data_IF_725074696092
#
_entry.id   IF_725074696092
#
_cell.length_a   1.000
_cell.length_b   1.000
_cell.length_c   1.000
_cell.angle_alpha   90.00
_cell.angle_beta   90.00
_cell.angle_gamma   90.00
#
_symmetry.space_group_name_H-M   'P 1'
#
loop_
_entity.id
_entity.type
_entity.pdbx_description
1 polymer ?
#
# COMPACT_ATOMS: atom_id res chain seq x y z
N UNK A 1 -12.76 -48.43 52.20
CA UNK A 1 -13.23 -48.23 51.06
C UNK A 1 -11.88 -47.52 50.37
N UNK A 2 -11.47 -47.97 49.44
CA UNK A 2 -10.51 -47.11 48.71
C UNK A 2 -10.71 -46.65 47.48
N UNK A 3 -10.21 -45.14 47.70
CA UNK A 3 -11.13 -44.01 46.33
C UNK A 3 -9.50 -43.97 46.62
N UNK A 4 -9.08 -44.65 44.80
CA UNK A 4 -7.88 -43.74 44.14
C UNK A 4 -8.54 -43.00 43.20
N UNK A 5 -8.34 -40.79 43.71
CA UNK A 5 -8.33 -40.03 42.91
C UNK A 5 -7.01 -39.99 41.76
N UNK A 6 -7.79 -40.24 40.74
CA UNK A 6 -6.93 -40.30 39.26
C UNK A 6 -6.49 -38.72 39.29
N UNK A 7 -4.91 -38.75 39.66
CA UNK A 7 -4.42 -37.30 39.18
C UNK A 7 -3.80 -37.69 37.90
N UNK A 8 -3.52 -36.96 36.90
CA UNK A 8 -2.85 -36.14 35.83
C UNK A 8 -2.82 -37.11 34.33
N UNK A 9 -3.59 -36.71 33.57
CA UNK A 9 -3.38 -36.70 32.25
C UNK A 9 -4.06 -35.59 31.45
N UNK A 10 -4.81 -35.19 31.62
CA UNK A 10 -5.08 -33.29 31.05
C UNK A 10 -4.28 -32.71 31.22
N UNK A 11 -3.36 -32.15 32.46
CA UNK A 11 -2.34 -31.30 32.38
C UNK A 11 -1.13 -31.86 32.32
N UNK A 12 -1.00 -32.99 31.82
CA UNK A 12 0.01 -33.12 31.25
C UNK A 12 -0.23 -33.26 29.82
N UNK A 13 -1.03 -33.21 28.77
CA UNK A 13 -1.15 -33.19 27.63
C UNK A 13 -1.34 -31.74 27.68
N UNK A 14 -2.06 -30.37 28.43
CA UNK A 14 -1.31 -28.89 27.89
C UNK A 14 -0.43 -28.55 28.19
N UNK A 15 0.49 -29.25 29.32
CA UNK A 15 1.88 -28.81 29.09
C UNK A 15 2.55 -29.66 27.85
N UNK A 16 2.75 -30.49 26.84
CA UNK A 16 2.82 -31.06 26.24
C UNK A 16 2.75 -30.34 24.93
N UNK A 17 1.12 -29.88 25.12
CA UNK A 17 0.91 -28.94 23.79
C UNK A 17 1.00 -27.76 23.94
N UNK A 18 1.59 -27.03 25.27
CA UNK A 18 2.02 -25.39 24.91
C UNK A 18 3.16 -25.63 24.31
N UNK A 19 4.18 -26.83 25.06
CA UNK A 19 5.68 -26.93 24.32
C UNK A 19 5.62 -27.29 22.93
N UNK A 20 4.98 -27.61 22.56
CA UNK A 20 5.14 -28.22 21.05
C UNK A 20 4.48 -26.79 20.04
N UNK A 21 3.47 -25.81 20.41
CA UNK A 21 3.15 -24.94 20.24
C UNK A 21 4.12 -23.91 20.44
N UNK A 22 5.30 -23.64 21.63
CA UNK A 22 6.26 -22.87 21.47
C UNK A 22 7.57 -23.24 20.68
N UNK A 23 7.58 -25.06 20.56
CA UNK A 23 8.19 -25.49 19.55
C UNK A 23 8.20 -25.15 17.88
N UNK A 24 7.04 -24.84 17.28
CA UNK A 24 6.81 -24.24 16.16
C UNK A 24 6.58 -23.16 16.15
N UNK A 25 6.50 -21.74 16.46
CA UNK A 25 6.43 -20.67 17.01
C UNK A 25 7.93 -20.43 16.91
N UNK A 26 8.82 -21.03 17.38
CA UNK A 26 10.27 -20.78 17.49
C UNK A 26 10.99 -21.36 15.99
N UNK A 27 10.25 -22.29 15.19
CA UNK A 27 10.42 -22.78 13.93
C UNK A 27 10.06 -21.86 12.80
N UNK A 28 8.72 -21.20 13.32
CA UNK A 28 8.98 -19.89 12.33
C UNK A 28 9.39 -18.56 12.40
N UNK A 29 10.18 -18.51 13.26
CA UNK A 29 11.07 -17.25 13.45
C UNK A 29 12.26 -16.99 12.37
N UNK A 30 11.56 -15.49 11.56
CA UNK A 30 12.57 -15.02 10.57
C UNK A 30 12.32 -14.05 10.46
N UNK A 31 13.88 -13.51 10.56
CA UNK A 31 14.16 -11.68 9.95
C UNK A 31 13.76 -11.58 8.93
N UNK A 32 12.97 -9.85 9.28
CA UNK A 32 12.46 -9.47 8.59
C UNK A 32 13.03 -9.44 6.97
N UNK A 33 14.39 -9.25 7.10
CA UNK A 33 15.10 -9.32 5.62
C UNK A 33 15.20 -10.23 5.34
N UNK A 34 14.63 -11.30 5.41
CA UNK A 34 14.59 -13.05 4.70
C UNK A 34 13.25 -13.13 4.19
N UNK A 35 12.24 -12.26 4.63
CA UNK A 35 10.76 -12.68 3.72
C UNK A 35 11.11 -12.61 2.60
N UNK A 36 10.20 -13.80 1.91
CA UNK A 36 9.58 -14.02 0.38
C UNK A 36 8.56 -12.48 0.00
N UNK A 37 8.53 -12.17 -1.27
CA UNK A 37 6.91 -11.70 -1.37
C UNK A 37 6.15 -12.80 -1.05
N UNK A 38 5.15 -12.30 -0.71
CA UNK A 38 3.70 -13.19 -0.37
C UNK A 38 4.09 -13.75 1.36
N UNK A 39 5.17 -14.08 1.70
CA UNK A 39 4.84 -14.48 3.24
C UNK A 39 4.62 -13.47 4.20
N UNK A 40 3.21 -13.95 4.71
CA UNK A 40 2.35 -13.63 5.63
C UNK A 40 2.84 -13.62 7.07
N UNK A 41 3.15 -12.66 8.23
CA UNK A 41 3.92 -12.82 9.20
C UNK A 41 3.23 -12.36 10.46
N UNK A 42 3.60 -12.08 11.60
CA UNK A 42 3.17 -11.60 12.84
C UNK A 42 4.50 -11.19 13.48
N UNK A 43 4.69 -9.44 13.77
CA UNK A 43 5.30 -8.89 14.49
C UNK A 43 5.91 -9.48 15.45
N UNK A 44 6.77 -10.11 16.22
CA UNK A 44 7.20 -10.21 17.72
C UNK A 44 7.32 -9.11 17.91
N UNK A 45 6.53 -8.27 19.18
CA UNK A 45 7.00 -6.82 19.96
C UNK A 45 8.51 -6.88 20.68
N UNK A 46 9.60 -8.07 19.87
CA UNK A 46 11.08 -7.98 20.67
C UNK A 46 11.76 -7.88 19.31
N UNK A 47 12.71 -6.88 19.31
CA UNK A 47 14.50 -6.91 18.30
C UNK A 47 15.04 -7.71 19.28
N UNK A 48 15.58 -9.25 18.51
CA UNK A 48 16.50 -9.93 19.33
C UNK A 48 17.72 -9.92 18.54
N UNK A 49 18.61 -8.94 19.35
CA UNK A 49 19.66 -7.81 18.57
C UNK A 49 19.13 -7.22 17.42
N UNK A 50 20.06 -7.21 16.38
CA UNK A 50 19.66 -5.99 15.49
C UNK A 50 18.43 -6.61 14.48
N UNK A 51 18.07 -7.41 14.53
CA UNK A 51 16.98 -7.93 13.66
C UNK A 51 15.86 -7.70 14.85
N UNK A 52 15.02 -7.26 13.29
CA UNK A 52 13.13 -7.26 13.81
C UNK A 52 12.93 -8.81 13.20
N UNK A 53 12.05 -9.46 14.38
CA UNK A 53 12.15 -10.98 14.16
C UNK A 53 10.18 -11.40 14.19
N UNK A 54 9.93 -11.50 12.85
CA UNK A 54 8.57 -12.20 12.82
C UNK A 54 8.22 -13.72 12.63
N UNK A 55 7.21 -13.83 13.09
CA UNK A 55 6.71 -15.22 13.42
C UNK A 55 6.01 -15.27 11.61
N UNK A 56 6.16 -16.18 10.72
CA UNK A 56 5.85 -16.46 9.54
C UNK A 56 5.07 -17.80 9.79
N UNK A 57 3.75 -16.93 9.16
CA UNK A 57 2.56 -17.86 9.35
C UNK A 57 2.02 -18.02 7.76
N UNK A 58 1.35 -19.26 7.69
CA UNK A 58 0.43 -19.58 6.72
C UNK A 58 -0.90 -18.21 6.58
N UNK A 59 -1.16 -18.08 5.37
CA UNK A 59 -1.89 -16.58 5.33
C UNK A 59 -3.21 -16.83 5.32
N UNK A 60 -3.73 -18.53 5.45
CA UNK A 60 -4.56 -18.76 6.07
C UNK A 60 -5.39 -18.66 7.71
N UNK A 61 -3.93 -18.81 8.01
CA UNK A 61 -4.28 -18.02 9.84
C UNK A 61 -4.52 -16.75 10.23
N UNK A 62 -4.83 -15.88 11.02
CA UNK A 62 -4.36 -14.79 11.38
C UNK A 62 -3.23 -13.99 11.33
N UNK A 63 -2.62 -13.19 10.70
CA UNK A 63 -1.67 -12.29 10.46
C UNK A 63 -2.05 -10.52 10.56
N UNK A 64 -0.56 -10.00 10.91
CA UNK A 64 -0.42 -8.79 10.98
C UNK A 64 -0.23 -7.98 9.44
N UNK A 65 0.99 -8.80 8.96
CA UNK A 65 0.83 -8.10 7.64
C UNK A 65 1.66 -9.62 6.39
N UNK A 66 1.61 -9.12 4.93
CA UNK A 66 1.72 -9.50 4.05
C UNK A 66 3.50 -8.93 3.28
N UNK A 67 4.20 -9.58 2.70
CA UNK A 67 5.27 -9.03 2.20
C UNK A 67 4.51 -9.44 0.48
N UNK A 68 4.81 -7.89 0.19
CA UNK A 68 3.97 -7.73 -1.32
C UNK A 68 4.94 -6.95 -2.42
N UNK A 69 6.54 -6.90 -2.32
CA UNK A 69 7.10 -6.44 -2.80
C UNK A 69 8.32 -6.12 -2.07
N UNK A 70 9.23 -6.35 -2.91
CA UNK A 70 10.86 -6.42 -3.01
C UNK A 70 11.84 -5.57 -3.59
N UNK A 71 12.84 -4.69 -3.52
CA UNK A 71 13.22 -4.41 -4.48
C UNK A 71 14.54 -4.13 -3.67
N UNK A 72 15.93 -3.84 -4.80
CA UNK A 72 17.28 -3.79 -4.21
C UNK A 72 17.47 -1.98 -4.02
N UNK A 73 17.82 -1.14 -3.20
CA UNK A 73 18.24 0.12 -3.28
C UNK A 73 19.52 0.10 -4.17
N UNK A 74 19.57 1.07 -4.95
CA UNK A 74 20.41 1.38 -6.20
C UNK A 74 21.82 1.89 -5.70
N UNK A 75 23.12 1.59 -5.54
CA UNK A 75 24.07 2.59 -4.82
C UNK A 75 25.38 1.19 -4.40
N UNK A 76 26.72 2.18 -4.30
CA UNK A 76 27.42 1.46 -3.82
C UNK A 76 27.69 0.81 -2.87
N UNK A 77 29.39 0.73 -2.63
CA UNK A 77 29.62 -0.32 -1.17
C UNK A 77 29.29 0.96 0.16
N UNK A 78 29.10 2.26 -0.36
CA UNK A 78 28.94 3.17 1.02
C UNK A 78 27.01 2.93 1.22
N UNK A 79 26.82 3.21 2.66
CA UNK A 79 25.29 3.80 2.71
C UNK A 79 25.30 4.86 2.28
N UNK A 80 23.68 5.29 1.46
CA UNK A 80 23.44 6.21 1.63
C UNK A 80 22.97 7.28 2.57
N UNK A 81 22.56 6.69 3.60
CA UNK A 81 21.87 7.03 4.84
C UNK A 81 20.52 6.92 4.29
N UNK A 82 19.87 7.29 5.82
CA UNK A 82 18.62 6.30 6.18
C UNK A 82 17.53 7.83 5.35
N UNK A 83 17.29 8.45 5.35
CA UNK A 83 16.43 9.07 4.28
C UNK A 83 16.22 9.42 2.69
N UNK A 84 17.64 8.63 2.70
CA UNK A 84 17.80 8.55 1.42
C UNK A 84 16.95 6.96 0.53
N UNK A 85 17.48 6.11 1.43
CA UNK A 85 16.81 4.65 1.82
C UNK A 85 15.31 5.02 1.38
N UNK A 86 14.90 5.49 2.61
CA UNK A 86 13.24 5.79 2.75
C UNK A 86 12.80 6.34 1.99
N UNK A 87 12.95 7.56 1.27
CA UNK A 87 12.84 7.77 0.42
C UNK A 87 12.56 7.16 -0.99
N UNK A 88 13.46 6.19 -1.12
CA UNK A 88 13.37 5.49 -2.21
C UNK A 88 12.62 4.00 -2.06
N UNK A 89 12.23 3.94 -0.51
CA UNK A 89 11.03 3.04 -0.55
C UNK A 89 9.98 4.05 -0.21
N UNK A 90 9.11 4.91 0.13
CA UNK A 90 8.67 5.55 -0.19
C UNK A 90 7.78 6.11 -1.32
N UNK A 91 8.94 6.05 -2.35
CA UNK A 91 8.78 6.08 -4.26
C UNK A 91 8.32 4.67 -4.52
N UNK A 92 8.92 3.52 -4.10
CA UNK A 92 8.75 2.32 -5.06
C UNK A 92 7.78 1.54 -4.50
N UNK A 93 7.06 1.12 -3.13
CA UNK A 93 6.65 0.37 -2.51
C UNK A 93 5.11 0.78 -2.77
N UNK A 94 5.04 1.49 -3.41
CA UNK A 94 3.11 1.58 -3.67
C UNK A 94 3.18 1.20 -5.04
N UNK A 95 4.07 1.73 -6.03
CA UNK A 95 3.83 0.73 -7.13
C UNK A 95 4.05 -0.48 -7.34
N UNK A 96 5.07 -1.62 -6.39
CA UNK A 96 5.31 -3.26 -6.05
C UNK A 96 4.21 -3.52 -5.48
N UNK A 97 3.41 -2.71 -4.77
CA UNK A 97 2.23 -3.30 -3.95
C UNK A 97 0.98 -3.20 -4.54
N UNK A 98 0.93 -2.58 -5.85
CA UNK A 98 -0.08 -2.58 -6.55
C UNK A 98 -0.13 -3.54 -7.72
N UNK A 99 0.75 -3.81 -8.29
CA UNK A 99 0.99 -4.97 -8.95
C UNK A 99 0.38 -6.47 -8.08
N UNK A 100 0.75 -6.00 -6.91
CA UNK A 100 0.10 -7.48 -6.05
C UNK A 100 -1.05 -7.74 -5.65
N UNK A 101 -1.38 -6.05 -5.09
CA UNK A 101 -2.90 -6.20 -5.00
C UNK A 101 -3.46 -4.85 -6.11
N UNK A 102 -3.62 -4.69 -7.05
CA UNK A 102 -4.08 -4.02 -8.17
C UNK A 102 -5.29 -2.98 -7.38
N UNK A 103 -6.11 -3.34 -6.53
CA UNK A 103 -7.51 -2.78 -6.02
C UNK A 103 -7.14 -2.73 -4.63
N UNK A 104 -6.70 -1.46 -4.56
CA UNK A 104 -6.56 -1.10 -3.12
C UNK A 104 -7.62 -0.65 -1.99
N UNK A 105 -8.85 -0.53 -2.88
CA UNK A 105 -10.26 -0.38 -2.05
C UNK A 105 -10.94 -1.89 -1.67
N UNK A 106 -10.18 -2.88 -1.97
CA UNK A 106 -10.26 -4.31 -1.62
C UNK A 106 -9.65 -4.60 -0.70
N UNK A 107 -8.79 -3.67 -0.08
CA UNK A 107 -7.96 -4.21 0.84
C UNK A 107 -8.81 -4.17 2.54
N UNK A 108 -8.52 -5.48 3.29
CA UNK A 108 -9.25 -5.57 4.55
C UNK A 108 -9.07 -4.17 5.47
N UNK A 109 -10.12 -3.13 6.03
CA UNK A 109 -9.95 -2.36 6.79
C UNK A 109 -8.72 -2.41 7.63
N UNK A 110 -8.36 -0.80 7.55
CA UNK A 110 -6.97 -0.71 8.48
C UNK A 110 -5.48 -1.39 7.97
N UNK A 111 -5.55 -2.31 6.97
CA UNK A 111 -4.29 -2.40 6.24
C UNK A 111 -3.42 -1.32 5.68
N UNK A 112 -2.64 -1.31 5.45
CA UNK A 112 -2.08 0.32 5.05
C UNK A 112 -0.73 -0.10 4.71
N UNK A 113 0.15 0.39 3.69
CA UNK A 113 1.63 0.17 3.34
C UNK A 113 2.23 0.50 4.31
N UNK A 114 3.71 -0.74 4.28
CA UNK A 114 4.96 0.01 4.91
C UNK A 114 5.72 -0.35 4.69
N UNK A 115 6.89 -0.63 4.92
CA UNK A 115 8.11 -0.89 4.36
C UNK A 115 8.88 -1.10 5.86
N UNK A 116 9.99 -2.13 5.15
CA UNK A 116 11.89 -2.82 5.85
C UNK A 116 12.52 -1.63 5.17
N UNK A 117 13.62 -1.20 5.46
CA UNK A 117 14.48 -0.84 4.63
C UNK A 117 15.92 -1.31 5.03
N UNK A 118 16.92 -1.42 4.56
CA UNK A 118 18.15 -1.67 5.11
C UNK A 118 18.44 -0.82 5.99
N UNK A 119 19.38 -1.63 7.34
CA UNK A 119 20.38 -0.19 8.06
C UNK A 119 21.87 -0.44 7.23
N UNK A 120 22.21 0.79 8.27
CA UNK A 120 23.52 0.83 7.70
C UNK A 120 24.45 0.19 8.11
N UNK A 121 24.18 -0.85 8.83
CA UNK A 121 25.13 -2.34 9.73
C UNK A 121 24.57 -3.47 8.89
N UNK A 122 23.47 -3.60 8.62
CA UNK A 122 23.08 -5.06 7.33
C UNK A 122 23.42 -4.51 5.82
N UNK A 123 23.95 -3.17 5.20
CA UNK A 123 24.44 -2.73 3.93
C UNK A 123 26.48 -2.87 4.15
N UNK A 124 26.47 -3.02 5.36
CA UNK A 124 27.98 -3.15 5.63
C UNK A 124 28.62 -4.66 5.39
N UNK A 125 27.01 -5.81 5.30
CA UNK A 125 26.88 -6.79 5.23
C UNK A 125 26.59 -7.30 3.85
N UNK A 126 26.23 -6.59 3.26
CA UNK A 126 25.97 -6.66 1.85
C UNK A 126 24.52 -6.93 1.37
N UNK A 127 23.43 -6.39 2.48
CA UNK A 127 21.87 -5.65 2.57
C UNK A 127 21.33 -4.99 1.66
N UNK A 128 20.61 -4.47 0.68
CA UNK A 128 20.48 -3.63 -0.25
C UNK A 128 19.11 -4.12 -0.13
N UNK A 129 17.74 -4.92 0.38
CA UNK A 129 16.68 -4.83 -0.24
C UNK A 129 15.66 -4.13 0.88
N UNK A 130 14.86 -3.61 0.33
CA UNK A 130 13.55 -2.91 0.68
C UNK A 130 12.29 -3.95 0.49
N UNK A 131 12.08 -4.11 1.46
CA UNK A 131 10.93 -5.25 1.60
C UNK A 131 9.32 -4.60 2.13
N UNK A 132 8.60 -4.15 0.58
CA UNK A 132 7.28 -3.47 0.99
C UNK A 132 6.44 -4.46 1.47
N UNK A 133 5.37 -4.12 2.82
CA UNK A 133 4.43 -4.72 3.08
C UNK A 133 3.31 -3.97 3.08
N UNK A 134 2.46 -4.92 3.76
CA UNK A 134 0.86 -4.75 3.77
C UNK A 134 0.68 -4.69 4.95
N UNK A 135 0.55 -4.29 6.21
CA UNK A 135 0.17 -4.11 7.70
C UNK A 135 -0.91 -3.63 8.02
N UNK A 136 -1.19 -4.46 8.92
CA UNK A 136 -2.23 -3.69 10.18
C UNK A 136 -1.85 -3.14 11.46
N UNK A 137 -2.26 -1.92 12.10
CA UNK A 137 -1.69 -2.00 13.41
C UNK A 137 -2.23 -2.92 14.73
N UNK A 138 -3.84 -2.79 14.57
CA UNK A 138 -4.78 -3.07 15.71
C UNK A 138 -5.34 -4.81 14.92
N UNK A 139 -5.47 -5.57 15.87
CA UNK A 139 -6.03 -6.75 15.33
C UNK A 139 -5.23 -7.35 14.23
N UNK A 140 -5.55 -8.43 12.73
CA UNK A 140 -5.23 -9.20 12.39
C UNK A 140 -6.47 -9.31 11.03
N UNK A 141 -5.56 -10.14 10.18
CA UNK A 141 -6.40 -10.07 8.42
C UNK A 141 -6.19 -11.69 8.51
N UNK A 142 -6.78 -12.42 7.52
CA UNK A 142 -6.51 -13.78 6.92
C UNK A 142 -7.21 -13.66 5.50
N UNK A 143 -6.34 -14.68 4.81
CA UNK A 143 -6.33 -15.02 3.69
C UNK A 143 -5.23 -13.90 2.84
N UNK A 144 -4.67 -14.49 1.67
CA UNK A 144 -3.77 -13.55 0.79
C UNK A 144 -4.10 -12.63 0.29
N UNK A 145 -3.42 -11.51 -0.09
CA UNK A 145 -3.84 -10.06 -0.64
C UNK A 145 -3.00 -10.25 -1.91
N UNK A 146 -2.25 -11.41 -2.68
CA UNK A 146 -2.43 -11.83 -3.97
C UNK A 146 -3.67 -12.30 -4.59
N UNK A 147 -3.78 -10.68 -5.48
CA UNK A 147 -5.28 -10.53 -6.24
C UNK A 147 -4.90 -9.94 -7.32
N UNK A 148 -3.43 -9.77 -7.89
CA UNK A 148 -3.20 -9.32 -9.21
C UNK A 148 -4.19 -10.43 -10.39
N UNK A 149 -3.74 -11.85 -9.68
CA UNK A 149 -4.30 -12.77 -11.16
C UNK A 149 -6.14 -12.86 -11.23
N UNK A 150 -6.22 -12.45 -10.26
CA UNK A 150 -7.91 -12.27 -10.37
C UNK A 150 -8.72 -11.38 -10.99
N UNK A 151 -7.98 -10.45 -11.72
CA UNK A 151 -8.86 -9.39 -12.64
C UNK A 151 -8.72 -9.64 -14.09
N UNK A 152 -10.29 -9.01 -14.56
CA UNK A 152 -10.18 -9.15 -16.45
C UNK A 152 -9.13 -7.81 -16.68
N UNK A 153 -8.47 -8.11 -18.41
CA UNK A 153 -8.29 -6.64 -18.32
C UNK A 153 -8.46 -5.59 -18.27
N UNK A 154 -9.74 -5.23 -18.70
CA UNK A 154 -10.94 -3.97 -18.54
C UNK A 154 -10.52 -3.42 -16.97
N UNK A 155 -10.43 -4.33 -16.12
CA UNK A 155 -10.55 -4.04 -14.74
C UNK A 155 -8.77 -3.47 -14.16
N UNK A 156 -8.06 -4.40 -14.89
CA UNK A 156 -6.54 -4.01 -14.65
C UNK A 156 -5.96 -2.53 -14.95
N UNK A 157 -6.70 -1.87 -16.40
CA UNK A 157 -6.15 -1.23 -17.19
C UNK A 157 -7.15 0.06 -16.26
N UNK A 158 -8.53 0.03 -16.09
CA UNK A 158 -9.02 0.74 -14.77
C UNK A 158 -8.39 1.28 -13.53
N UNK A 159 -7.90 0.00 -13.10
CA UNK A 159 -6.99 0.31 -11.93
C UNK A 159 -5.43 0.96 -11.97
N UNK A 160 -4.83 0.45 -12.78
CA UNK A 160 -3.78 0.65 -13.48
C UNK A 160 -4.01 2.36 -13.52
N UNK A 161 -4.89 3.07 -13.97
CA UNK A 161 -5.26 4.46 -14.56
C UNK A 161 -5.47 4.89 -13.16
N UNK A 162 -6.20 4.55 -12.43
CA UNK A 162 -6.85 5.01 -11.36
C UNK A 162 -5.71 5.34 -10.37
N UNK A 163 -4.97 4.05 -10.09
CA UNK A 163 -3.74 4.42 -8.65
C UNK A 163 -2.61 5.26 -9.69
N UNK A 164 -2.09 5.41 -10.83
CA UNK A 164 -1.37 6.35 -11.61
C UNK A 164 -1.60 7.53 -11.06
N UNK A 165 -3.11 8.10 -11.08
CA UNK A 165 -3.31 9.13 -10.43
C UNK A 165 -3.45 9.65 -9.29
N UNK A 166 -3.48 8.64 -8.17
CA UNK A 166 -3.09 8.87 -6.72
C UNK A 166 -1.79 9.08 -6.85
N UNK A 167 -0.71 8.09 -7.34
CA UNK A 167 0.48 8.33 -7.53
C UNK A 167 1.41 9.45 -8.00
N UNK A 168 0.39 10.01 -9.14
CA UNK A 168 0.73 11.31 -9.49
C UNK A 168 0.57 12.77 -8.35
N UNK A 169 -0.37 12.05 -7.72
CA UNK A 169 -0.26 12.94 -6.62
C UNK A 169 0.09 13.21 -5.15
N UNK A 170 0.90 11.44 -4.71
CA UNK A 170 1.24 11.75 -3.94
C UNK A 170 2.96 11.75 -4.03
N UNK A 171 3.27 11.22 -4.92
CA UNK A 171 5.07 11.44 -5.39
C UNK A 171 5.58 12.91 -5.88
N UNK A 172 4.54 13.70 -6.19
CA UNK A 172 4.50 15.21 -6.11
C UNK A 172 3.91 15.82 -5.08
N UNK A 173 3.70 15.54 -4.03
CA UNK A 173 3.30 16.02 -3.21
C UNK A 173 3.92 17.25 -2.02
N UNK A 174 3.62 18.70 -2.49
CA UNK A 174 4.74 19.32 -1.24
C UNK A 174 4.86 19.44 -0.39
N UNK A 175 6.21 19.78 0.43
CA UNK A 175 6.04 19.81 1.45
C UNK A 175 5.68 20.40 2.91
N UNK A 176 5.13 21.07 2.44
CA UNK A 176 4.07 22.35 3.19
C UNK A 176 3.12 22.51 2.56
N UNK A 177 2.40 22.70 3.20
CA UNK A 177 0.66 23.15 3.33
C UNK A 177 0.39 24.41 2.56
N UNK A 178 1.30 25.01 2.47
CA UNK A 178 1.29 26.60 1.90
C UNK A 178 1.33 26.43 0.76
N UNK A 179 0.06 26.64 0.28
CA UNK A 179 0.55 26.75 -1.71
C UNK A 179 0.70 27.91 -1.98
N UNK A 180 0.98 29.07 -0.89
CA UNK A 180 1.69 30.39 -1.21
C UNK A 180 3.01 30.44 -1.35
N UNK A 181 3.34 29.53 -0.33
CA UNK A 181 4.90 30.03 -0.60
C UNK A 181 5.20 28.29 -1.30
N UNK A 182 4.66 28.06 -1.71
CA UNK A 182 5.43 26.50 -2.51
C UNK A 182 4.75 26.31 -4.03
N UNK A 183 3.97 27.33 -4.29
CA UNK A 183 2.68 27.52 -5.67
C UNK A 183 3.98 26.84 -6.89
N UNK A 184 4.89 27.03 -6.70
CA UNK A 184 5.94 26.06 -7.95
C UNK A 184 6.00 24.70 -7.62
N UNK A 185 5.83 24.34 -6.72
CA UNK A 185 5.95 22.98 -6.56
C UNK A 185 4.45 22.04 -6.39
N UNK A 186 3.46 22.85 -6.28
CA UNK A 186 2.14 22.21 -6.27
C UNK A 186 1.56 22.91 -7.84
N UNK A 187 2.11 23.70 -8.51
CA UNK A 187 1.94 23.33 -10.09
C UNK A 187 2.76 22.60 -10.91
N UNK A 188 4.12 22.08 -10.15
CA UNK A 188 4.45 20.55 -10.62
C UNK A 188 3.88 19.74 -10.39
N UNK A 189 3.14 19.00 -9.37
CA UNK A 189 2.08 18.14 -9.01
C UNK A 189 1.00 18.57 -9.91
N UNK A 190 0.01 19.39 -10.09
CA UNK A 190 -0.56 19.58 -11.14
C UNK A 190 -0.75 18.97 -12.27
N UNK A 191 0.72 19.29 -12.61
CA UNK A 191 1.36 18.41 -14.12
C UNK A 191 1.06 17.35 -13.77
N UNK A 192 1.68 16.69 -13.36
CA UNK A 192 1.52 15.42 -12.69
C UNK A 192 0.44 14.75 -13.27
N UNK A 193 -0.33 14.83 -12.40
CA UNK A 193 -1.72 14.93 -12.26
C UNK A 193 -2.63 14.83 -13.19
N UNK A 194 -2.65 15.96 -14.39
CA UNK A 194 -3.25 16.26 -15.93
C UNK A 194 -2.46 14.54 -16.41
N UNK A 195 -1.51 14.36 -16.26
CA UNK A 195 -0.93 13.67 -16.64
C UNK A 195 -0.91 12.37 -17.06
N UNK A 196 -1.51 11.74 -15.75
CA UNK A 196 -2.06 10.63 -15.33
C UNK A 196 -3.28 10.77 -15.60
N UNK A 197 -4.16 12.02 -15.31
CA UNK A 197 -5.51 11.64 -15.44
C UNK A 197 -6.02 11.71 -17.44
N UNK A 198 -5.05 12.07 -18.25
CA UNK A 198 -5.12 11.72 -19.39
C UNK A 198 -4.33 10.12 -20.18
N UNK A 199 -3.50 9.75 -19.57
CA UNK A 199 -3.70 8.40 -19.49
C UNK A 199 -4.73 7.52 -18.87
N UNK A 200 -5.36 8.04 -17.93
CA UNK A 200 -6.48 7.37 -17.80
C UNK A 200 -7.98 7.26 -18.56
N UNK A 201 -8.11 8.43 -19.20
CA UNK A 201 -8.69 8.34 -19.64
C UNK A 201 -8.76 7.94 -20.69
N UNK A 202 -7.45 7.63 -21.49
CA UNK A 202 -7.13 7.33 -22.74
C UNK A 202 -7.21 5.66 -22.64
N UNK A 203 -6.74 5.20 -21.02
CA UNK A 203 -7.21 3.98 -21.09
C UNK A 203 -9.01 3.55 -21.16
N UNK A 204 -9.63 4.15 -20.50
CA UNK A 204 -10.88 4.61 -20.58
C UNK A 204 -11.73 4.21 -21.89
N UNK A 205 -10.74 4.41 -23.08
CA UNK A 205 -11.39 4.91 -24.07
C UNK A 205 -11.81 3.65 -24.92
N UNK A 206 -11.37 2.16 -24.14
CA UNK A 206 -11.37 0.92 -24.74
C UNK A 206 -12.32 0.39 -24.10
N UNK A 207 -12.90 1.06 -22.94
CA UNK A 207 -13.41 0.00 -22.10
C UNK A 207 -15.17 -0.06 -22.51
N UNK A 208 -16.10 -0.80 -22.76
CA UNK A 208 -17.15 -0.40 -22.79
C UNK A 208 -18.43 -0.47 -21.27
N UNK A 209 -19.36 0.61 -20.97
CA UNK A 209 -20.16 0.60 -20.11
C UNK A 209 -20.43 2.10 -19.93
N UNK A 210 -21.79 2.15 -19.76
CA UNK A 210 -22.62 3.72 -19.57
C UNK A 210 -21.89 5.01 -18.40
N UNK A 211 -21.74 3.84 -16.98
CA UNK A 211 -21.10 4.87 -15.86
C UNK A 211 -19.64 5.05 -16.25
N UNK A 212 -18.91 4.05 -16.82
CA UNK A 212 -17.62 3.91 -16.98
C UNK A 212 -17.48 5.32 -18.36
N UNK A 213 -18.36 5.51 -19.03
CA UNK A 213 -18.35 6.35 -19.99
C UNK A 213 -18.45 7.35 -19.43
N UNK A 214 -19.56 7.99 -18.49
CA UNK A 214 -19.88 8.83 -17.48
C UNK A 214 -18.32 9.38 -17.03
N UNK A 215 -17.75 8.51 -15.95
CA UNK A 215 -16.19 8.67 -15.49
C UNK A 215 -15.28 9.31 -16.18
N UNK A 216 -15.21 8.29 -17.41
CA UNK A 216 -13.67 9.30 -18.52
C UNK A 216 -14.15 10.72 -18.84
N UNK A 217 -16.25 10.94 -19.03
CA UNK A 217 -16.28 12.46 -18.89
C UNK A 217 -15.70 13.32 -18.16
N UNK A 218 -15.94 12.85 -16.80
CA UNK A 218 -15.74 13.30 -15.85
C UNK A 218 -14.15 13.58 -15.65
N UNK A 219 -13.39 12.77 -15.94
CA UNK A 219 -12.13 12.60 -15.44
C UNK A 219 -11.00 13.53 -16.58
N UNK A 220 -12.47 13.59 -17.73
CA UNK A 220 -11.63 14.46 -19.05
C UNK A 220 -11.15 16.00 -18.36
N UNK A 221 -12.79 16.38 -17.64
CA UNK A 221 -13.27 17.21 -17.19
C UNK A 221 -11.75 17.48 -16.11
N UNK A 222 -11.85 16.92 -15.59
CA UNK A 222 -10.60 17.10 -13.75
C UNK A 222 -9.48 16.97 -14.88
N UNK A 223 -8.83 16.32 -15.54
CA UNK A 223 -7.45 16.78 -15.95
C UNK A 223 -7.35 17.85 -16.97
N UNK A 224 -8.55 18.66 -17.67
CA UNK A 224 -8.82 19.84 -18.22
C UNK A 224 -8.43 21.40 -17.39
N UNK A 225 -8.93 21.14 -15.58
CA UNK A 225 -8.77 21.90 -14.80
C UNK A 225 -7.42 21.64 -14.25
N UNK A 226 -6.94 20.49 -14.01
CA UNK A 226 -5.30 20.03 -13.31
C UNK A 226 -4.49 21.18 -14.39
N UNK A 227 -4.57 21.30 -15.66
CA UNK A 227 -3.92 21.39 -16.65
C UNK A 227 -3.74 23.17 -16.13
N UNK A 228 -4.98 23.91 -15.92
CA UNK A 228 -5.02 25.16 -15.70
C UNK A 228 -3.98 25.21 -14.69
N UNK A 229 -4.64 24.50 -13.18
CA UNK A 229 -3.72 24.91 -12.30
C UNK A 229 -2.17 25.12 -12.24
N UNK A 230 -1.52 24.19 -13.16
CA UNK A 230 -0.15 23.95 -13.34
C UNK A 230 0.55 24.68 -14.23
N UNK A 231 -0.73 25.70 -15.27
CA UNK A 231 -0.39 26.79 -16.02
C UNK A 231 -0.76 28.03 -15.26
N UNK A 232 -1.42 28.12 -13.78
CA UNK A 232 -1.84 29.20 -13.13
C UNK A 232 -0.83 30.63 -13.23
N UNK A 233 -1.32 31.65 -14.12
CA UNK A 233 -0.15 32.83 -13.49
C UNK A 233 -0.41 33.77 -12.06
N UNK A 234 -1.34 32.91 -11.26
CA UNK A 234 -1.29 33.53 -9.85
C UNK A 234 -1.82 32.66 -9.05
N UNK A 235 -1.86 33.02 -7.71
CA UNK A 235 -2.34 31.81 -6.88
C UNK A 235 -3.93 31.82 -6.39
N UNK A 236 -4.81 32.65 -6.99
CA UNK A 236 -6.19 32.91 -6.72
C UNK A 236 -6.35 32.00 -8.45
N UNK A 237 -5.90 32.12 -9.26
CA UNK A 237 -6.37 31.07 -10.02
C UNK A 237 -5.89 29.77 -10.03
N UNK A 238 -4.71 29.22 -9.45
CA UNK A 238 -4.63 27.79 -9.10
C UNK A 238 -5.25 27.74 -8.06
N UNK A 239 -5.79 28.23 -7.11
CA UNK A 239 -6.79 27.48 -5.86
C UNK A 239 -8.01 27.10 -6.67
N UNK A 240 -8.59 27.82 -7.46
CA UNK A 240 -9.84 27.85 -8.68
C UNK A 240 -9.83 26.56 -9.08
N UNK A 241 -9.01 26.05 -9.98
CA UNK A 241 -8.88 25.20 -10.80
C UNK A 241 -8.38 23.94 -10.10
N UNK A 242 -7.65 24.10 -8.76
CA UNK A 242 -6.76 23.18 -7.93
C UNK A 242 -8.04 22.58 -7.65
N UNK A 243 -8.78 23.15 -6.72
CA UNK A 243 -9.99 23.19 -5.83
C UNK A 243 -11.06 21.88 -6.91
N UNK A 244 -11.19 22.65 -8.14
CA UNK A 244 -12.54 22.27 -9.35
C UNK A 244 -11.91 20.90 -9.53
N UNK A 245 -10.16 20.97 -9.90
CA UNK A 245 -9.84 19.60 -10.01
C UNK A 245 -10.06 18.33 -9.13
N UNK A 246 -9.85 18.42 -7.71
CA UNK A 246 -10.20 17.50 -6.82
C UNK A 246 -11.62 17.30 -6.47
N UNK A 247 -12.81 18.25 -6.64
CA UNK A 247 -14.09 18.30 -6.74
C UNK A 247 -14.21 16.79 -7.91
N UNK A 248 -13.88 17.00 -9.02
CA UNK A 248 -13.81 16.12 -10.18
C UNK A 248 -13.06 14.77 -9.95
N UNK A 249 -12.21 14.71 -9.30
CA UNK A 249 -11.82 13.20 -8.64
C UNK A 249 -12.23 12.94 -7.49
N UNK A 250 -13.33 13.32 -6.94
CA UNK A 250 -13.59 13.11 -5.39
C UNK A 250 -13.86 11.00 -5.95
N UNK A 251 -13.75 10.58 -4.94
CA UNK A 251 -13.33 8.47 -5.18
C UNK A 251 -15.08 8.07 -5.16
N UNK A 252 -16.31 8.76 -4.74
CA UNK A 252 -17.27 8.66 -4.64
C UNK A 252 -18.08 8.81 -6.06
N UNK A 253 -17.80 9.91 -6.83
CA UNK A 253 -17.70 10.08 -8.57
C UNK A 253 -17.05 8.54 -9.23
N UNK A 254 -16.61 7.81 -8.83
CA UNK A 254 -15.84 6.51 -9.41
C UNK A 254 -16.96 5.16 -9.20
N UNK A 255 -17.18 5.32 -7.86
CA UNK A 255 -18.00 4.48 -7.56
C UNK A 255 -19.20 3.80 -8.71
N UNK A 256 -19.76 4.04 -9.29
CA UNK A 256 -20.74 3.34 -9.86
C UNK A 256 -19.64 2.89 -11.38
N UNK A 257 -18.93 3.11 -11.68
CA UNK A 257 -18.14 2.53 -12.92
C UNK A 257 -17.19 1.56 -12.10
N UNK A 258 -16.96 1.44 -10.94
CA UNK A 258 -16.32 0.65 -10.14
C UNK A 258 -17.25 -0.88 -9.62
N UNK A 259 -18.54 0.06 -9.76
CA UNK A 259 -19.94 -1.39 -9.82
C UNK A 259 -19.80 -2.04 -10.83
N UNK A 260 -20.01 -1.32 -12.10
CA UNK A 260 -20.07 -1.86 -13.22
C UNK A 260 -18.86 -2.73 -13.86
N UNK A 261 -17.77 -2.34 -13.67
CA UNK A 261 -16.19 -3.21 -13.71
C UNK A 261 -16.36 -4.62 -12.75
N UNK A 262 -17.35 -4.80 -11.74
CA UNK A 262 -16.89 -5.73 -10.70
C UNK A 262 -16.18 -5.67 -9.93
N UNK A 263 -15.34 -4.34 -9.35
CA UNK A 263 -14.70 -4.02 -8.09
C UNK A 263 -14.95 -3.64 -7.26
N UNK A 264 -14.08 -3.10 -5.89
CA UNK A 264 -14.41 -2.78 -4.60
C UNK A 264 -15.44 -1.44 -4.80
N UNK A 265 -15.80 -1.49 -4.16
CA UNK A 265 -17.58 -0.25 -4.05
C UNK A 265 -17.02 0.89 -2.99
N UNK A 266 -16.70 -0.45 -2.00
CA UNK A 266 -16.67 0.97 -0.82
C UNK A 266 -15.37 2.11 -0.60
N UNK A 267 -16.08 3.11 -0.78
CA UNK A 267 -14.64 3.93 -0.37
C UNK A 267 -13.94 3.91 0.92
N UNK A 268 -12.61 3.31 0.51
CA UNK A 268 -11.98 3.87 1.80
C UNK A 268 -12.22 4.57 2.76
N UNK A 269 -12.54 4.74 3.69
CA UNK A 269 -12.27 5.90 4.63
C UNK A 269 -10.89 6.73 4.98
N UNK A 270 -10.90 7.91 5.05
CA UNK A 270 -9.76 8.51 5.49
C UNK A 270 -9.01 7.71 6.72
N UNK A 271 -9.13 6.75 6.90
CA UNK A 271 -7.84 6.61 8.01
C UNK A 271 -7.46 5.36 6.86
N UNK A 272 -8.04 4.38 6.10
CA UNK A 272 -7.60 4.06 4.87
C UNK A 272 -6.58 4.57 4.08
N UNK A 273 -7.17 6.27 4.08
CA UNK A 273 -5.92 6.75 3.65
C UNK A 273 -4.83 7.31 4.94
N UNK A 274 -3.97 6.47 5.01
CA UNK A 274 -2.73 6.71 5.45
C UNK A 274 -2.09 8.21 5.43
N UNK A 275 -2.49 8.95 4.50
CA UNK A 275 -1.58 9.81 3.78
C UNK A 275 -2.23 11.05 3.56
N UNK A 276 -2.49 10.92 4.58
CA UNK A 276 -3.04 13.13 4.93
C UNK A 276 -2.78 13.32 6.23
N UNK A 277 -1.53 12.77 6.55
CA UNK A 277 -1.29 13.67 7.84
C UNK A 277 0.11 13.47 7.63
#
# INVERSE_FOLDING_TARGET
MVALAGVGCSEASEVVDGAKDGAKKAARQRSVFSLDVGDCYNPNGKAVGEAYLVEVVPCDEAHRGQVVGEFDVEGGPAYPGDKKVTATADERCPAEAQKYAPDTWALPRGVGLSHYTPTKESWATGDRAVTCTYTVEQGTFTGSLDTAKSFEPDQLTYLKGSNGVYEALWAHQPVSDDIEAELTDYKAQAKAVAQALDTHVGGLDGIEGAEVGKLRATLARAAGQWEKAANAPDVDTFYLAYDQGFTLIDPNTSVPARKELGLATTVPADEAEVWAS
#
